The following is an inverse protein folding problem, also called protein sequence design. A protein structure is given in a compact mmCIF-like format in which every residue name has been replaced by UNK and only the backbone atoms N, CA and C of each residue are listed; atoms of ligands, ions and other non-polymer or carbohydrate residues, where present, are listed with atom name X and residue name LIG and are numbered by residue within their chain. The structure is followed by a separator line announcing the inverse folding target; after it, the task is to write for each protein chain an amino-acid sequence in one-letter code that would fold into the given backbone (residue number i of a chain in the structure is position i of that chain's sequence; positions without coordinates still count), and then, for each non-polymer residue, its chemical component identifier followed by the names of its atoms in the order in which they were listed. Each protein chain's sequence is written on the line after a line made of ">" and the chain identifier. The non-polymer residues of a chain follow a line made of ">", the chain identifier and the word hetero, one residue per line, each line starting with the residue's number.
data_IF_603445707380
#
_entry.id   IF_603445707380
#
_cell.length_a   1.000
_cell.length_b   1.000
_cell.length_c   1.000
_cell.angle_alpha   90.00
_cell.angle_beta   90.00
_cell.angle_gamma   90.00
#
_symmetry.space_group_name_H-M   'P 1'
#
loop_
_entity.id
_entity.type
_entity.pdbx_description
1 polymer ?
#
# COMPACT_ATOMS: atom_id res chain seq x y z
N UNK A 1 -2.62 14.54 0.36
CA UNK A 1 -2.59 13.75 0.62
C UNK A 1 -1.80 13.28 1.91
N UNK A 2 -1.61 12.81 3.06
CA UNK A 2 -1.17 12.11 4.00
C UNK A 2 -0.40 10.99 3.91
N UNK A 3 0.72 10.75 3.70
CA UNK A 3 1.02 9.31 3.59
C UNK A 3 2.02 8.78 4.42
N UNK A 4 2.29 7.71 5.16
CA UNK A 4 3.67 6.68 5.85
C UNK A 4 4.42 7.02 4.95
N UNK A 5 6.08 7.85 5.47
CA UNK A 5 6.39 7.41 4.42
C UNK A 5 8.08 6.50 4.98
N UNK A 6 8.66 5.72 4.57
CA UNK A 6 9.85 5.35 5.46
C UNK A 6 11.10 4.62 4.39
N UNK A 7 12.49 4.97 4.62
CA UNK A 7 13.00 4.59 3.70
C UNK A 7 13.41 3.21 4.37
N UNK A 8 13.42 2.30 3.17
CA UNK A 8 14.03 0.40 2.94
C UNK A 8 15.57 0.72 3.29
N UNK A 9 15.97 -0.12 4.26
CA UNK A 9 17.29 -0.41 4.25
C UNK A 9 17.32 -1.92 2.89
N UNK A 10 16.34 -2.10 2.24
CA UNK A 10 17.06 -3.06 0.80
C UNK A 10 16.95 -2.33 0.02
N UNK A 11 17.43 -3.17 -1.13
CA UNK A 11 17.62 -2.69 -2.31
C UNK A 11 16.02 -2.74 -2.95
N UNK A 12 15.36 -1.79 -4.28
CA UNK A 12 14.10 -1.96 -4.45
C UNK A 12 13.56 -3.45 -4.83
N UNK A 13 14.29 -4.29 -5.55
CA UNK A 13 13.89 -5.88 -5.74
C UNK A 13 13.32 -6.52 -4.48
N UNK A 14 14.05 -6.62 -3.69
CA UNK A 14 13.82 -7.37 -2.12
C UNK A 14 13.37 -6.10 -1.48
N UNK A 15 13.03 -4.93 -1.66
CA UNK A 15 12.04 -4.06 -0.66
C UNK A 15 10.62 -4.73 -1.08
N UNK A 16 10.18 -4.87 -2.15
CA UNK A 16 9.09 -4.74 -3.12
C UNK A 16 9.08 -6.67 -2.52
N UNK A 17 9.86 -7.87 -2.33
CA UNK A 17 9.53 -9.37 -2.04
C UNK A 17 8.64 -9.12 -0.58
N UNK A 18 9.63 -8.51 0.18
CA UNK A 18 9.27 -8.82 1.50
C UNK A 18 8.44 -7.83 1.77
N UNK A 19 8.08 -6.69 1.15
CA UNK A 19 6.84 -5.81 1.40
C UNK A 19 5.62 -6.78 0.83
N UNK A 20 5.54 -7.54 -0.07
CA UNK A 20 4.91 -8.33 -0.83
C UNK A 20 4.43 -9.29 0.26
N UNK A 21 5.99 -10.37 0.84
CA UNK A 21 5.34 -11.42 1.87
C UNK A 21 4.42 -10.45 3.41
N UNK A 22 4.71 -9.72 3.47
CA UNK A 22 4.40 -8.84 4.74
C UNK A 22 3.53 -8.55 4.87
N UNK A 23 2.69 -8.21 3.75
CA UNK A 23 1.32 -8.06 3.50
C UNK A 23 0.70 -9.28 3.65
N UNK A 24 1.21 -10.21 3.39
CA UNK A 24 0.08 -11.86 3.20
C UNK A 24 0.27 -11.98 4.47
N UNK A 25 1.25 -11.90 5.43
CA UNK A 25 1.77 -12.47 7.08
C UNK A 25 0.93 -11.04 8.06
N UNK A 26 0.10 -9.85 7.39
CA UNK A 26 -0.42 -9.01 8.12
C UNK A 26 -1.97 -9.02 7.97
N UNK A 27 -2.66 -10.06 7.14
CA UNK A 27 -3.75 -10.16 6.95
C UNK A 27 -4.35 -9.56 5.79
N UNK A 28 -3.48 -8.81 4.78
CA UNK A 28 -3.55 -8.67 3.71
C UNK A 28 -3.48 -9.21 2.94
N UNK A 29 -3.56 -8.49 1.29
CA UNK A 29 -3.77 -9.31 0.36
C UNK A 29 -3.16 -7.81 -0.51
N UNK A 30 -2.26 -8.06 -1.65
CA UNK A 30 -1.74 -7.63 -2.94
C UNK A 30 -2.99 -8.03 -3.81
N UNK A 31 -4.09 -7.13 -4.23
CA UNK A 31 -5.16 -7.22 -4.85
C UNK A 31 -4.87 -6.89 -6.37
N UNK A 32 -3.83 -6.03 -6.76
CA UNK A 32 -3.37 -5.66 -7.60
C UNK A 32 -2.07 -4.96 -7.64
N UNK A 33 -1.41 -4.51 -8.66
CA UNK A 33 -0.57 -3.20 -8.73
C UNK A 33 -0.45 -3.03 -9.91
N UNK A 34 0.59 -1.90 -9.72
CA UNK A 34 1.12 -1.08 -11.11
C UNK A 34 2.83 -1.04 -11.05
N UNK A 35 3.31 -1.54 -12.33
CA UNK A 35 4.31 -1.61 -12.27
C UNK A 35 5.20 -0.60 -13.23
N UNK A 36 5.39 0.90 -12.61
CA UNK A 36 5.67 1.88 -13.85
C UNK A 36 6.98 2.12 -14.55
N UNK A 37 7.66 0.98 -13.79
CA UNK A 37 9.40 0.93 -14.69
C UNK A 37 9.19 -0.46 -16.06
N UNK A 38 8.18 -1.24 -15.82
CA UNK A 38 7.84 -1.83 -16.86
C UNK A 38 6.72 -1.50 -17.87
N UNK A 39 6.23 -0.67 -17.71
CA UNK A 39 5.04 -0.24 -18.19
C UNK A 39 5.90 1.30 -19.45
N UNK A 40 6.72 1.86 -18.72
CA UNK A 40 7.63 2.81 -19.44
C UNK A 40 8.53 2.30 -20.46
N UNK A 41 9.16 1.09 -19.90
CA UNK A 41 9.98 0.36 -20.33
C UNK A 41 9.40 -0.43 -22.47
N UNK A 42 8.11 -0.42 -22.02
CA UNK A 42 7.41 -0.87 -22.98
C UNK A 42 7.27 -0.02 -24.52
N UNK A 43 7.20 1.25 -23.63
CA UNK A 43 7.83 2.25 -24.72
C UNK A 43 8.96 3.12 -25.02
N UNK A 44 9.78 2.36 -24.37
CA UNK A 44 11.08 2.75 -24.27
C UNK A 44 11.81 3.66 -23.98
N UNK A 45 10.85 4.27 -22.44
CA UNK A 45 11.18 4.77 -21.51
C UNK A 45 11.99 3.97 -20.67
N UNK A 46 13.14 4.16 -19.82
CA UNK A 46 14.21 3.75 -19.09
C UNK A 46 13.80 4.41 -17.75
N UNK A 47 13.41 3.89 -16.58
CA UNK A 47 13.50 4.76 -15.69
C UNK A 47 13.84 3.57 -14.46
N UNK A 48 13.95 4.17 -13.22
CA UNK A 48 14.06 3.65 -12.05
C UNK A 48 13.30 2.48 -11.35
N UNK A 49 13.02 1.49 -10.18
CA UNK A 49 12.07 0.90 -9.77
C UNK A 49 11.63 1.52 -9.28
N UNK A 50 9.85 1.85 -9.98
CA UNK A 50 8.49 2.07 -9.23
C UNK A 50 7.25 1.27 -9.33
N UNK A 51 6.68 0.80 -8.39
CA UNK A 51 5.90 0.18 -8.43
C UNK A 51 4.64 0.90 -7.14
N UNK A 52 3.69 0.32 -7.41
CA UNK A 52 2.75 0.36 -6.54
C UNK A 52 1.70 -0.89 -6.28
N UNK A 53 2.08 -1.43 -4.74
CA UNK A 53 1.22 -2.42 -4.24
C UNK A 53 -0.64 -1.81 -3.84
N UNK A 54 -1.57 -2.65 -4.35
CA UNK A 54 -2.70 -2.21 -4.23
C UNK A 54 -3.64 -3.12 -3.19
N UNK A 55 -3.78 -2.88 -1.65
CA UNK A 55 -3.72 -3.81 -0.68
C UNK A 55 -4.73 -3.91 -0.13
N UNK A 56 -5.87 -4.71 0.13
CA UNK A 56 -6.70 -5.19 1.61
C UNK A 56 -7.21 -6.73 1.15
N UNK A 57 -8.44 -7.18 1.79
CA UNK A 57 -8.74 -8.03 1.92
C UNK A 57 -10.49 -8.30 2.07
N UNK A 58 -10.79 -9.48 1.60
CA UNK A 58 -12.51 -9.34 1.15
C UNK A 58 -13.19 -9.44 2.48
N UNK A 59 -12.72 -9.53 3.31
CA UNK A 59 -13.58 -9.67 5.03
C UNK A 59 -13.52 -7.57 5.25
N UNK A 60 -12.64 -7.46 4.97
CA UNK A 60 -12.53 -5.86 5.53
C UNK A 60 -13.27 -5.18 4.08
N UNK A 61 -13.44 -5.58 3.07
CA UNK A 61 -14.15 -5.15 2.14
C UNK A 61 -15.55 -5.38 2.65
N UNK A 62 -15.75 -6.66 2.90
CA UNK A 62 -17.55 -6.63 3.57
C UNK A 62 -17.61 -6.00 4.87
N UNK A 63 -17.17 -5.23 5.40
CA UNK A 63 -16.99 -4.71 6.69
C UNK A 63 -17.58 -2.86 6.13
N UNK A 64 -16.50 -2.82 5.19
CA UNK A 64 -16.67 -1.59 4.42
C UNK A 64 -18.09 -1.22 3.93
N UNK A 65 -18.55 -2.32 3.10
CA UNK A 65 -19.69 -2.30 2.60
C UNK A 65 -21.01 -2.12 3.65
N UNK A 66 -20.78 -3.18 4.54
CA UNK A 66 -21.89 -3.07 5.98
C UNK A 66 -21.76 -1.62 6.72
N UNK A 67 -21.04 -1.02 6.91
CA UNK A 67 -20.98 0.40 7.15
C UNK A 67 -21.31 1.74 6.82
N UNK A 68 -20.59 1.66 5.68
CA UNK A 68 -20.93 2.82 4.37
C UNK A 68 -20.49 2.51 2.84
N UNK A 69 -21.71 1.97 2.76
CA UNK A 69 -21.49 0.84 0.78
C UNK A 69 -21.04 2.41 0.03
N UNK A 70 -20.99 3.35 0.28
CA UNK A 70 -20.32 4.67 -0.52
C UNK A 70 -18.47 4.74 -0.09
N UNK A 71 -17.98 3.84 0.72
CA UNK A 71 -16.83 3.89 1.08
C UNK A 71 -15.87 3.07 0.31
N UNK A 72 -17.02 2.21 -0.83
CA UNK A 72 -16.27 1.38 -1.41
C UNK A 72 -15.58 1.92 -1.91
N UNK A 73 -15.18 3.46 -2.23
CA UNK A 73 -14.45 3.75 -3.62
C UNK A 73 -12.87 3.75 -3.05
N UNK A 74 -12.68 3.84 -1.55
CA UNK A 74 -11.44 3.86 -0.93
C UNK A 74 -10.54 2.87 -1.46
N UNK A 75 -10.98 1.30 -1.01
CA UNK A 75 -9.98 0.25 -1.13
C UNK A 75 -9.99 -0.10 -2.76
N UNK A 76 -8.85 -0.26 -2.98
CA UNK A 76 -7.55 -0.99 -1.93
C UNK A 76 -6.55 0.31 -1.33
N UNK A 77 -6.18 0.24 -0.81
CA UNK A 77 -4.83 0.98 -0.17
C UNK A 77 -3.64 1.11 -0.77
N UNK A 78 -2.90 1.91 -1.15
CA UNK A 78 -1.87 1.90 -1.81
C UNK A 78 -0.17 1.97 -0.74
N UNK A 79 0.78 1.15 -1.36
CA UNK A 79 1.51 1.18 -0.82
C UNK A 79 2.56 1.52 -2.02
N UNK A 80 3.62 2.86 -2.20
CA UNK A 80 4.00 3.08 -3.04
C UNK A 80 5.86 2.55 -3.19
N UNK A 81 6.27 1.66 -3.48
CA UNK A 81 8.01 1.76 -4.00
C UNK A 81 8.62 2.26 -4.95
N UNK A 82 9.83 3.55 -5.01
CA UNK A 82 10.41 3.43 -5.56
C UNK A 82 11.61 4.05 -5.72
N UNK A 83 12.67 4.00 -6.44
CA UNK A 83 14.04 4.40 -5.89
C UNK A 83 14.26 5.99 -6.35
N UNK A 84 14.85 6.28 -5.87
CA UNK A 84 15.35 7.88 -5.74
C UNK A 84 16.66 8.42 -5.28
N UNK A 85 18.07 8.79 -5.98
CA UNK A 85 19.09 9.32 -5.60
C UNK A 85 19.85 7.65 -4.65
N UNK A 86 19.80 6.66 -4.90
CA UNK A 86 20.15 5.76 -5.01
C UNK A 86 19.22 4.81 -3.78
N UNK A 87 18.34 5.62 -2.97
CA UNK A 87 18.02 4.54 -2.64
C UNK A 87 16.39 4.53 -2.63
N UNK A 88 15.34 3.38 -1.58
CA UNK A 88 14.36 2.84 -1.79
C UNK A 88 13.50 3.26 -0.83
N UNK A 89 12.60 4.43 -1.23
CA UNK A 89 11.67 4.90 -0.56
C UNK A 89 10.20 4.45 -0.69
N UNK A 90 9.50 3.99 0.64
CA UNK A 90 8.20 3.59 0.51
C UNK A 90 7.33 4.23 0.95
N UNK A 91 5.90 4.71 0.09
CA UNK A 91 5.14 5.41 1.07
C UNK A 91 3.70 4.87 1.16
N UNK A 92 3.20 4.71 2.63
CA UNK A 92 1.69 4.08 2.50
C UNK A 92 0.81 5.10 2.71
N UNK A 93 -0.29 5.00 2.54
CA UNK A 93 -1.86 5.43 2.43
C UNK A 93 -2.43 5.22 3.90
N UNK A 94 -2.83 6.35 4.71
CA UNK A 94 -3.52 5.91 5.87
C UNK A 94 -4.72 5.83 5.57
N UNK A 95 -5.39 4.85 6.09
CA UNK A 95 -6.72 4.63 6.53
C UNK A 95 -7.64 5.25 6.96
N UNK A 96 -7.22 5.75 8.24
CA UNK A 96 -8.00 6.74 8.63
C UNK A 96 -7.91 7.86 8.12
N UNK A 97 -7.32 8.44 7.39
CA UNK A 97 -7.53 9.85 6.26
C UNK A 97 -8.56 9.36 5.70
N UNK A 98 -8.74 8.00 4.67
CA UNK A 98 -9.34 8.42 3.55
C UNK A 98 -10.57 7.35 3.74
N UNK A 99 -10.91 6.91 5.05
CA UNK A 99 -11.91 7.07 5.34
C UNK A 99 -13.17 7.95 6.42
N UNK A 100 -12.15 8.47 6.72
CA UNK A 100 -12.78 9.42 7.63
C UNK A 100 -13.95 10.49 7.78
N UNK A 101 -14.40 10.51 6.26
CA UNK A 101 -15.50 11.17 5.84
C UNK A 101 -17.02 10.03 5.50
N UNK A 102 -16.69 9.36 5.80
CA UNK A 102 -17.65 7.74 5.91
C UNK A 102 -18.03 7.08 7.25
N UNK A 103 -19.13 7.14 7.27
CA UNK A 103 -19.70 6.45 9.11
C UNK A 103 -19.14 4.81 9.33
N UNK A 104 -18.57 5.08 10.46
CA UNK A 104 -18.75 3.79 11.32
C UNK A 104 -17.25 2.98 10.81
N UNK A 105 -16.61 3.82 9.97
CA UNK A 105 -14.95 3.30 9.75
C UNK A 105 -13.87 3.40 10.31
N UNK A 106 -14.04 4.20 11.62
CA UNK A 106 -12.95 4.56 12.65
C UNK A 106 -12.01 3.25 12.89
N UNK A 107 -12.82 2.55 13.33
CA UNK A 107 -11.77 1.18 14.18
C UNK A 107 -11.51 0.29 12.90
N UNK A 108 -12.14 -0.02 11.58
CA UNK A 108 -11.48 -0.69 11.02
C UNK A 108 -9.96 0.18 10.34
N UNK A 109 -10.43 1.29 10.31
CA UNK A 109 -9.61 1.97 9.90
C UNK A 109 -8.30 1.97 10.52
N UNK A 110 -8.33 1.91 11.78
CA UNK A 110 -6.91 1.99 13.12
C UNK A 110 -6.29 0.69 12.76
N UNK A 111 -7.59 -0.11 12.69
CA UNK A 111 -6.99 -1.95 12.42
C UNK A 111 -6.56 -1.93 11.02
N UNK A 112 -6.73 -1.26 9.97
CA UNK A 112 -5.87 -1.46 8.97
C UNK A 112 -4.85 -0.52 8.81
N UNK A 113 -4.59 0.52 9.25
CA UNK A 113 -3.32 1.67 9.90
C UNK A 113 -2.34 0.59 10.59
N UNK A 114 -2.63 -0.39 11.74
CA UNK A 114 -1.65 -1.22 12.21
C UNK A 114 -1.40 -2.22 11.35
N UNK A 115 -1.97 -2.92 10.38
CA UNK A 115 -1.37 -3.61 9.48
C UNK A 115 -0.31 -3.00 8.26
N UNK A 116 -0.43 -1.82 7.75
CA UNK A 116 0.11 -1.25 7.22
C UNK A 116 1.65 -0.72 7.92
N UNK A 117 1.69 -0.30 9.32
CA UNK A 117 2.80 0.18 10.52
C UNK A 117 3.43 -1.35 10.09
N UNK A 118 2.84 -2.45 10.35
CA UNK A 118 3.70 -3.79 10.80
C UNK A 118 4.28 -3.79 9.33
N UNK A 119 3.56 -3.82 8.47
CA UNK A 119 4.12 -3.80 6.98
C UNK A 119 5.23 -3.16 6.57
N UNK A 120 5.39 -1.82 6.53
CA UNK A 120 6.39 -0.75 6.75
C UNK A 120 7.64 -1.31 7.85
N UNK A 121 7.68 -1.79 8.34
CA UNK A 121 8.58 -2.13 9.25
C UNK A 121 9.45 -3.11 9.50
N UNK A 122 9.06 -3.96 7.85
CA UNK A 122 9.82 -5.43 8.19
C UNK A 122 10.79 -4.65 6.90
N UNK A 123 10.54 -3.09 6.09
CA UNK A 123 11.90 -3.24 5.13
C UNK A 123 12.63 -1.96 5.97
N UNK A 124 12.34 -1.27 6.96
CA UNK A 124 12.38 -0.18 7.81
C UNK A 124 14.30 -0.48 8.42
#
# INVERSE_FOLDING_TARGET
>A
MKVKEIISKLGFPQTVEILEKSVSENGLKVVSFIDAQANLKKIGIESGGNKILEVFNPKLAKEVFENDLRAGIVPPLRIYVYEESGMTHVAAQIAEELFSQYNGLIDLSRKVDGMIDSILLSVK
#
